data_IF_219293634181
#
_entry.id   IF_219293634181
#
_cell.length_a   1.000
_cell.length_b   1.000
_cell.length_c   1.000
_cell.angle_alpha   90.00
_cell.angle_beta   90.00
_cell.angle_gamma   90.00
#
_symmetry.space_group_name_H-M   'P 1'
#
loop_
_entity.id
_entity.type
_entity.pdbx_description
1 polymer ?
#
# COMPACT_ATOMS: atom_id res chain seq x y z
N UNK A 1 7.64 -5.43 4.94
CA UNK A 1 6.25 -5.26 4.68
C UNK A 1 5.49 -4.95 3.42
N UNK A 2 6.47 -4.08 2.98
CA UNK A 2 5.89 -3.33 1.45
C UNK A 2 5.74 -4.48 0.42
N UNK A 3 6.74 -5.47 0.18
CA UNK A 3 6.32 -6.50 -0.10
C UNK A 3 4.82 -7.42 -0.49
N UNK A 4 4.62 -7.95 1.01
CA UNK A 4 3.74 -8.62 1.16
C UNK A 4 2.09 -7.29 0.93
N UNK A 5 2.44 -6.08 1.27
CA UNK A 5 1.12 -5.02 0.96
C UNK A 5 0.76 -4.58 -0.55
N UNK A 6 2.12 -5.01 -1.43
CA UNK A 6 2.18 -4.82 -2.40
C UNK A 6 1.22 -6.18 -3.46
N UNK A 7 1.96 -7.29 -2.89
CA UNK A 7 0.94 -8.21 -3.35
C UNK A 7 -0.45 -8.60 -2.71
N UNK A 8 -0.97 -8.04 -1.91
CA UNK A 8 -2.66 -7.44 -1.62
C UNK A 8 -3.11 -6.61 -2.52
N UNK A 9 -2.26 -5.87 -2.62
CA UNK A 9 -2.99 -4.42 -3.81
C UNK A 9 -3.35 -5.74 -5.19
N UNK A 10 -2.18 -5.85 -5.33
CA UNK A 10 -2.58 -6.48 -6.89
C UNK A 10 -3.34 -8.13 -6.60
N UNK A 11 -3.86 -8.49 -6.06
CA UNK A 11 -4.77 -9.29 -5.57
C UNK A 11 -5.74 -8.67 -5.96
N UNK A 12 -5.87 -7.66 -5.04
CA UNK A 12 -7.46 -6.69 -5.20
C UNK A 12 -7.70 -6.42 -6.72
N UNK A 13 -7.09 -5.29 -6.96
CA UNK A 13 -6.64 -4.84 -8.31
C UNK A 13 -6.82 -6.14 -9.71
N UNK A 14 -6.78 -7.38 -9.32
CA UNK A 14 -6.47 -8.30 -10.20
C UNK A 14 -8.18 -9.35 -10.40
N UNK A 15 -8.41 -9.05 -9.27
CA UNK A 15 -10.22 -9.18 -9.02
C UNK A 15 -11.17 -8.28 -9.67
N UNK A 16 -11.01 -6.66 -10.04
CA UNK A 16 -11.23 -5.72 -10.39
C UNK A 16 -11.87 -4.80 -9.27
N UNK A 17 -11.35 -5.04 -8.24
CA UNK A 17 -11.52 -3.61 -7.28
C UNK A 17 -10.83 -2.95 -7.69
N UNK A 18 -10.70 -2.00 -7.14
CA UNK A 18 -10.30 -0.17 -6.86
C UNK A 18 -9.48 -0.58 -5.71
N UNK A 19 -7.68 -0.79 -5.33
CA UNK A 19 -7.43 -0.70 -3.95
C UNK A 19 -5.92 -0.04 -4.32
N UNK A 20 -5.74 0.70 -3.27
CA UNK A 20 -4.35 1.71 -3.46
C UNK A 20 -4.03 1.82 -2.08
N UNK A 21 -2.83 2.31 -1.78
CA UNK A 21 -2.04 2.28 -0.48
C UNK A 21 -2.38 4.02 -0.27
N UNK A 22 -3.16 4.11 1.31
CA UNK A 22 -3.34 5.07 1.63
C UNK A 22 -2.96 5.77 2.82
N UNK A 23 -3.03 6.60 3.51
CA UNK A 23 -2.87 7.15 5.40
C UNK A 23 -1.83 7.32 5.45
N UNK A 24 -0.66 7.04 6.45
CA UNK A 24 0.73 7.51 6.95
C UNK A 24 1.69 7.14 5.72
N UNK A 25 1.48 5.69 5.59
CA UNK A 25 2.61 4.91 4.05
C UNK A 25 2.43 5.33 3.38
N UNK A 26 1.47 6.39 2.86
CA UNK A 26 1.51 7.17 1.46
C UNK A 26 2.16 8.35 1.70
N UNK A 27 2.34 9.37 2.67
CA UNK A 27 3.23 10.51 3.43
C UNK A 27 4.58 10.22 3.77
N UNK A 28 5.24 8.71 4.72
CA UNK A 28 6.26 8.62 4.54
C UNK A 28 7.10 8.06 3.59
N UNK A 29 6.54 7.16 2.77
CA UNK A 29 6.97 6.96 0.96
C UNK A 29 7.45 8.85 0.48
N UNK A 30 6.39 9.42 0.29
CA UNK A 30 6.89 10.50 -0.42
C UNK A 30 8.16 11.69 0.39
N UNK A 31 8.03 11.06 1.54
CA UNK A 31 9.41 11.96 2.64
C UNK A 31 10.57 11.06 2.37
N UNK A 32 10.57 10.02 1.73
CA UNK A 32 11.97 8.81 1.53
C UNK A 32 11.67 8.36 3.21
N UNK A 33 10.90 8.12 3.61
CA UNK A 33 11.00 7.60 5.47
C UNK A 33 10.33 6.21 4.99
N UNK A 34 11.13 4.76 5.52
CA UNK A 34 10.27 3.85 5.31
C UNK A 34 8.78 3.58 6.44
N UNK A 35 7.75 3.50 5.57
CA UNK A 35 6.63 3.15 6.58
C UNK A 35 6.48 1.96 7.24
N UNK A 36 6.30 2.14 8.80
CA UNK A 36 5.67 1.56 10.18
C UNK A 36 5.02 0.14 9.50
N UNK A 37 3.72 0.53 8.77
CA UNK A 37 2.59 0.25 8.74
C UNK A 37 1.99 0.43 6.92
N UNK A 38 1.05 -0.19 6.60
CA UNK A 38 0.43 0.09 5.39
C UNK A 38 -1.07 -0.19 5.24
N UNK A 39 -1.21 1.09 4.93
CA UNK A 39 -3.43 1.08 5.19
C UNK A 39 -3.26 0.88 3.51
N UNK A 40 -4.13 0.14 3.30
CA UNK A 40 -5.18 -0.53 1.88
C UNK A 40 -6.44 -0.16 1.95
N UNK A 41 -6.49 1.24 1.56
CA UNK A 41 -8.03 1.28 1.14
C UNK A 41 -8.60 1.30 -0.51
#
# INVERSE_FOLDING_TARGET
>A
MLKQAKKIVKVLQNKGYEAVFAGGCVRDMLLGIEPHDYDIA
#
